data_IF_631053866725
#
_entry.id   IF_631053866725
#
_cell.length_a   1.000
_cell.length_b   1.000
_cell.length_c   1.000
_cell.angle_alpha   90.00
_cell.angle_beta   90.00
_cell.angle_gamma   90.00
#
_symmetry.space_group_name_H-M   'P 1'
#
loop_
_entity.id
_entity.type
_entity.pdbx_description
1 polymer ?
#
# COMPACT_ATOMS: atom_id res chain seq x y z
N UNK A 1 26.33 -1.77 7.50
CA UNK A 1 26.28 -2.71 6.24
C UNK A 1 24.56 -2.35 6.41
N UNK A 2 24.52 -3.45 5.73
CA UNK A 2 22.64 -4.10 4.44
C UNK A 2 22.26 -4.72 5.91
N UNK A 3 23.04 -5.47 6.96
CA UNK A 3 22.48 -6.21 8.04
C UNK A 3 21.58 -4.62 8.93
N UNK A 4 22.60 -3.35 9.51
CA UNK A 4 21.92 -2.58 9.89
C UNK A 4 20.48 -1.94 9.26
N UNK A 5 20.34 -1.99 8.02
CA UNK A 5 19.07 -1.49 7.00
C UNK A 5 18.22 -2.26 7.39
N UNK A 6 18.35 -3.71 7.53
CA UNK A 6 17.35 -5.04 7.69
C UNK A 6 17.11 -4.80 9.21
N UNK A 7 17.80 -4.80 10.30
CA UNK A 7 17.39 -4.48 11.42
C UNK A 7 16.79 -2.82 11.74
N UNK A 8 17.09 -1.97 10.75
CA UNK A 8 16.13 -1.25 11.12
C UNK A 8 14.52 -1.03 10.72
N UNK A 9 14.73 -2.16 9.47
CA UNK A 9 13.42 -2.06 8.92
C UNK A 9 12.71 -3.24 9.75
N UNK A 10 13.25 -4.48 10.38
CA UNK A 10 12.70 -5.27 11.24
C UNK A 10 11.99 -4.21 12.04
N UNK A 11 12.41 -3.50 13.06
CA UNK A 11 11.79 -2.65 14.16
C UNK A 11 10.80 -2.19 13.18
N UNK A 12 10.60 -1.60 12.16
CA UNK A 12 9.33 -0.54 11.42
C UNK A 12 8.58 -2.18 11.39
N UNK A 13 8.82 -2.84 11.26
CA UNK A 13 7.62 -4.11 10.52
C UNK A 13 6.39 -4.75 11.81
N UNK A 14 7.44 -4.77 12.91
CA UNK A 14 6.75 -5.15 13.82
C UNK A 14 6.24 -3.68 14.78
N UNK A 15 6.37 -2.61 14.51
CA UNK A 15 5.12 -1.38 14.67
C UNK A 15 4.60 -0.88 13.58
N UNK A 16 4.67 -1.89 12.55
CA UNK A 16 3.71 -1.49 11.22
C UNK A 16 2.39 -0.83 11.61
N UNK A 17 1.90 -0.15 10.89
CA UNK A 17 -0.13 0.65 11.26
C UNK A 17 -1.20 -0.34 10.21
N UNK A 18 -1.55 -0.49 10.78
CA UNK A 18 -2.86 -1.11 10.26
C UNK A 18 -3.76 0.51 9.24
N UNK A 19 -4.01 0.82 7.95
CA UNK A 19 -4.31 1.96 7.48
C UNK A 19 -5.80 1.41 6.17
N UNK A 20 -6.65 2.19 6.45
CA UNK A 20 -7.92 1.86 5.39
C UNK A 20 -7.80 3.27 4.23
N UNK A 21 -8.06 2.73 3.13
CA UNK A 21 -8.16 3.42 2.33
C UNK A 21 -9.33 4.21 1.51
N UNK A 22 -9.35 5.48 1.29
CA UNK A 22 -10.29 6.49 1.83
C UNK A 22 -10.38 6.66 0.10
N UNK A 23 -11.05 6.37 -0.59
CA UNK A 23 -11.18 6.43 -2.37
C UNK A 23 -12.12 7.67 -1.96
N UNK A 24 -12.14 9.10 -1.70
CA UNK A 24 -12.81 10.36 -1.91
C UNK A 24 -12.34 10.18 -3.77
N UNK A 25 -13.38 10.06 -4.33
CA UNK A 25 -13.17 11.20 -5.64
C UNK A 25 -12.89 12.25 -5.57
N UNK A 26 -11.82 12.93 -6.25
CA UNK A 26 -11.59 14.48 -6.65
C UNK A 26 -12.66 15.10 -6.76
N UNK A 27 -13.91 15.23 -5.75
CA UNK A 27 -15.27 16.45 -6.10
C UNK A 27 -14.58 17.77 -5.77
N UNK A 28 -13.52 17.84 -7.03
CA UNK A 28 -13.36 19.35 -7.38
C UNK A 28 -12.78 19.57 -8.92
N UNK A 29 -13.76 19.00 -9.10
CA UNK A 29 -14.51 19.80 -10.39
C UNK A 29 -15.19 20.92 -10.59
N UNK A 30 -15.20 22.15 -10.49
CA UNK A 30 -15.72 22.99 -11.26
C UNK A 30 -17.05 22.48 -11.89
N UNK A 31 -18.03 23.14 -11.99
CA UNK A 31 -19.41 23.14 -12.65
C UNK A 31 -19.22 23.42 -14.60
N UNK A 32 -19.18 22.88 -15.43
CA UNK A 32 -19.08 23.01 -16.44
C UNK A 32 -20.05 23.23 -16.93
N UNK A 33 -19.84 25.23 -17.49
CA UNK A 33 -20.93 25.73 -18.25
C UNK A 33 -21.30 25.00 -19.12
N UNK A 34 -22.74 24.98 -19.29
CA UNK A 34 -23.48 24.72 -20.67
C UNK A 34 -23.14 24.55 -21.70
N UNK A 35 -22.94 23.38 -22.56
CA UNK A 35 -21.77 23.88 -23.83
C UNK A 35 -22.91 23.93 -24.69
N UNK A 36 -23.17 25.24 -25.62
CA UNK A 36 -24.10 25.48 -26.82
C UNK A 36 -23.76 24.88 -28.17
N UNK A 37 -24.44 23.95 -28.45
CA UNK A 37 -24.52 23.31 -29.70
C UNK A 37 -23.62 24.05 -31.04
N UNK A 38 -23.37 23.35 -32.13
CA UNK A 38 -22.36 24.09 -33.40
C UNK A 38 -21.10 24.45 -33.38
N UNK A 39 -20.34 23.47 -33.11
CA UNK A 39 -19.33 23.46 -34.72
C UNK A 39 -18.62 21.79 -35.19
N UNK A 40 -17.69 21.27 -36.01
CA UNK A 40 -18.14 20.19 -36.17
C UNK A 40 -16.81 19.40 -36.02
N UNK A 41 -16.81 18.53 -35.76
CA UNK A 41 -15.01 17.66 -35.67
C UNK A 41 -14.34 17.32 -36.71
N UNK A 42 -13.05 18.27 -36.72
CA UNK A 42 -11.99 17.61 -37.68
C UNK A 42 -10.64 16.99 -36.60
N UNK A 43 -10.98 15.85 -37.27
CA UNK A 43 -9.89 14.94 -36.72
C UNK A 43 -8.28 15.41 -37.10
N UNK A 44 -6.96 15.44 -36.11
CA UNK A 44 -5.79 15.37 -36.12
C UNK A 44 -4.99 15.37 -36.88
N UNK A 45 -3.54 16.15 -36.90
CA UNK A 45 -2.51 15.92 -36.91
C UNK A 45 -1.33 16.91 -37.53
N UNK A 46 -1.55 17.88 -36.44
CA UNK A 46 0.13 18.88 -36.55
C UNK A 46 0.67 18.59 -35.44
N UNK A 47 1.86 19.22 -35.08
CA UNK A 47 2.93 19.50 -34.30
C UNK A 47 3.29 19.03 -32.98
N UNK A 48 4.14 18.28 -32.37
CA UNK A 48 4.78 17.87 -31.83
C UNK A 48 4.94 19.10 -31.23
N UNK A 49 4.64 18.55 -29.71
CA UNK A 49 4.39 19.10 -27.92
C UNK A 49 4.53 18.31 -27.05
N UNK A 50 5.74 17.60 -26.27
CA UNK A 50 5.57 17.09 -25.20
C UNK A 50 4.82 17.70 -23.87
N UNK A 51 3.63 17.47 -23.91
CA UNK A 51 2.80 18.44 -22.67
C UNK A 51 3.23 16.83 -21.68
N UNK A 52 3.97 17.31 -20.72
CA UNK A 52 3.80 16.96 -19.53
C UNK A 52 3.03 17.36 -18.97
N UNK A 53 2.16 16.71 -18.62
CA UNK A 53 0.63 16.61 -18.37
C UNK A 53 1.00 16.18 -16.55
N UNK A 54 0.69 16.90 -15.65
CA UNK A 54 0.92 16.88 -14.02
C UNK A 54 0.73 15.32 -14.08
N UNK A 55 1.98 14.91 -13.75
CA UNK A 55 1.79 13.53 -13.31
C UNK A 55 0.80 12.85 -12.28
N UNK A 56 -0.16 12.86 -12.40
CA UNK A 56 -1.10 12.62 -11.66
C UNK A 56 -0.61 11.24 -10.85
N UNK A 57 -0.69 11.38 -9.73
CA UNK A 57 -0.18 10.31 -8.44
C UNK A 57 -1.31 9.58 -8.76
N UNK A 58 -0.60 8.30 -9.11
CA UNK A 58 -1.59 7.30 -9.43
C UNK A 58 -2.24 6.34 -8.34
N UNK A 59 -1.82 7.02 -7.37
CA UNK A 59 -1.93 6.75 -5.66
C UNK A 59 -2.78 7.90 -4.92
N UNK A 60 -4.13 8.10 -5.57
CA UNK A 60 -4.93 9.77 -5.32
C UNK A 60 -5.54 8.78 -4.10
N UNK A 61 -5.49 7.65 -3.56
CA UNK A 61 -6.29 7.33 -2.38
C UNK A 61 -5.66 7.94 -1.08
N UNK A 62 -6.29 8.40 -0.27
CA UNK A 62 -5.88 8.72 1.07
C UNK A 62 -5.76 7.58 2.67
N UNK A 63 -4.56 7.58 2.44
CA UNK A 63 -4.50 6.77 4.34
C UNK A 63 -5.32 7.36 5.04
N UNK A 64 -5.71 6.39 6.03
CA UNK A 64 -6.75 6.96 7.01
C UNK A 64 -6.35 5.79 8.29
N UNK A 65 -5.70 6.01 9.41
CA UNK A 65 -5.30 4.79 10.02
C UNK A 65 -6.52 4.52 10.78
N UNK A 66 -6.87 3.22 10.84
CA UNK A 66 -7.60 2.61 11.24
C UNK A 66 -8.33 2.90 12.70
N UNK A 67 -7.55 3.11 13.34
CA UNK A 67 -7.83 3.41 15.02
C UNK A 67 -7.68 4.57 15.21
N UNK A 68 -8.07 5.87 15.27
CA UNK A 68 -7.83 7.19 15.80
C UNK A 68 -6.91 7.77 17.08
N UNK A 69 -6.66 6.50 18.05
CA UNK A 69 -5.73 6.49 19.29
C UNK A 69 -4.34 6.17 18.92
N UNK A 70 -4.15 5.51 17.75
CA UNK A 70 -2.74 5.16 16.84
C UNK A 70 -1.79 6.37 16.38
N UNK A 71 -0.97 6.45 16.25
CA UNK A 71 0.01 7.25 16.10
C UNK A 71 -0.31 7.71 14.34
N UNK A 72 -0.47 8.09 13.48
CA UNK A 72 -0.55 8.55 12.20
C UNK A 72 0.73 8.21 12.15
N UNK A 73 1.13 7.01 10.90
CA UNK A 73 1.88 6.90 10.18
C UNK A 73 3.04 8.30 9.29
N UNK A 74 4.68 7.88 10.22
CA UNK A 74 5.46 8.97 9.12
C UNK A 74 5.86 8.51 7.97
N UNK A 75 6.61 9.60 7.31
CA UNK A 75 6.96 8.55 5.65
C UNK A 75 7.90 7.60 6.02
N UNK A 76 8.38 7.17 6.83
CA UNK A 76 9.44 5.86 6.85
C UNK A 76 8.89 4.60 8.01
N UNK A 77 7.49 4.72 7.67
CA UNK A 77 7.14 3.97 8.38
C UNK A 77 6.64 2.98 7.66
N UNK A 78 6.18 1.81 8.13
CA UNK A 78 5.70 0.29 7.16
C UNK A 78 3.94 0.57 7.94
N UNK A 79 3.56 0.52 6.62
CA UNK A 79 2.07 0.46 6.87
C UNK A 79 1.29 -0.37 6.29
N UNK A 80 -0.03 -1.24 6.04
CA UNK A 80 -0.32 -2.48 5.96
C UNK A 80 -1.85 -2.29 5.51
N UNK A 81 -2.59 -2.91 4.87
CA UNK A 81 -4.24 -2.50 4.69
C UNK A 81 -4.75 -3.77 5.34
N UNK A 82 -4.41 -4.95 5.20
CA UNK A 82 -5.10 -6.57 5.41
C UNK A 82 -3.96 -7.26 6.61
N UNK A 83 -4.70 -7.89 7.34
CA UNK A 83 -4.33 -8.98 8.11
C UNK A 83 -3.62 -9.95 7.94
N UNK A 84 -2.11 -10.07 7.99
CA UNK A 84 -1.37 -11.43 7.53
C UNK A 84 -2.11 -12.67 7.64
N UNK A 85 -2.31 -13.54 7.00
CA UNK A 85 -2.90 -14.92 6.72
C UNK A 85 -2.34 -16.04 7.95
N UNK A 86 -2.73 -16.94 8.12
CA UNK A 86 -2.33 -17.75 9.43
C UNK A 86 -0.58 -18.71 8.86
N UNK A 87 0.49 -19.14 9.04
CA UNK A 87 1.52 -19.53 8.41
C UNK A 87 1.71 -20.61 8.94
N UNK A 88 0.92 -21.40 9.72
CA UNK A 88 1.26 -22.74 10.57
C UNK A 88 1.70 -23.98 9.93
N UNK A 89 -0.51 -23.67 9.40
CA UNK A 89 -0.88 -24.97 8.11
C UNK A 89 -0.46 -24.56 6.75
N UNK A 90 -0.41 -25.68 6.12
CA UNK A 90 -0.04 -25.63 4.53
C UNK A 90 -1.06 -24.74 3.84
N UNK A 91 -0.90 -24.05 3.50
CA UNK A 91 -2.12 -23.31 1.97
C UNK A 91 -1.28 -23.55 1.08
N UNK A 92 -1.35 -23.98 -0.26
CA UNK A 92 -0.94 -23.90 -1.57
C UNK A 92 -1.15 -22.62 -2.34
N UNK A 93 -3.17 -22.46 -2.44
CA UNK A 93 -3.48 -21.58 -2.52
C UNK A 93 -2.79 -20.02 -2.51
N UNK A 94 -2.32 -20.14 -1.30
CA UNK A 94 -1.85 -18.63 -1.02
C UNK A 94 -0.07 -18.82 -0.88
N UNK A 95 0.38 -19.87 -1.14
CA UNK A 95 1.53 -20.05 -1.44
C UNK A 95 2.06 -20.29 0.16
N UNK A 96 1.57 -20.72 1.01
CA UNK A 96 1.92 -21.14 2.49
C UNK A 96 2.71 -22.21 2.56
N UNK A 97 3.78 -22.50 2.99
CA UNK A 97 4.32 -23.96 3.33
C UNK A 97 4.53 -24.77 4.27
N UNK A 98 3.53 -23.83 5.40
CA UNK A 98 2.99 -24.36 6.68
C UNK A 98 4.74 -24.42 7.68
N UNK A 99 4.45 -24.68 8.98
CA UNK A 99 6.02 -24.48 9.47
C UNK A 99 6.69 -26.10 10.33
N UNK A 100 6.12 -26.90 9.74
CA UNK A 100 6.20 -28.28 9.46
C UNK A 100 7.51 -28.60 9.33
N UNK A 101 8.90 -29.44 9.91
CA UNK A 101 10.03 -29.38 9.46
C UNK A 101 10.83 -28.37 9.48
N UNK A 102 10.77 -27.23 10.47
CA UNK A 102 11.29 -25.94 10.56
C UNK A 102 12.29 -26.50 11.64
N UNK A 103 13.61 -25.73 11.94
CA UNK A 103 14.09 -26.12 12.92
C UNK A 103 13.77 -25.19 13.56
N UNK A 104 13.59 -25.22 15.27
CA UNK A 104 12.90 -24.68 16.24
C UNK A 104 14.28 -24.66 17.74
N UNK A 105 14.21 -23.77 18.11
CA UNK A 105 14.69 -24.00 19.66
C UNK A 105 14.12 -24.20 20.60
N UNK A 106 14.41 -25.29 21.57
CA UNK A 106 13.87 -26.02 22.44
C UNK A 106 13.46 -25.37 23.95
N UNK A 107 14.79 -24.48 24.31
CA UNK A 107 14.53 -23.65 25.21
C UNK A 107 14.13 -21.87 24.75
N UNK A 108 14.04 -22.11 24.10
CA UNK A 108 12.72 -20.51 23.53
C UNK A 108 11.63 -20.43 23.87
N UNK A 109 10.81 -19.29 24.43
CA UNK A 109 10.13 -19.50 24.87
C UNK A 109 8.81 -18.49 23.04
N UNK A 110 9.66 -17.99 22.89
CA UNK A 110 9.81 -17.43 21.78
C UNK A 110 8.75 -17.94 20.32
N UNK A 111 8.98 -17.36 19.02
CA UNK A 111 8.32 -17.46 17.54
C UNK A 111 9.47 -18.50 16.77
N UNK A 112 10.88 -18.54 17.47
CA UNK A 112 11.37 -19.53 17.22
C UNK A 112 11.66 -20.86 17.94
N UNK A 113 10.60 -21.21 18.99
CA UNK A 113 10.40 -22.02 19.83
C UNK A 113 9.95 -23.03 18.67
N UNK A 114 9.84 -24.74 20.04
CA UNK A 114 9.33 -25.27 19.54
C UNK A 114 7.75 -25.60 19.56
N UNK A 115 7.44 -25.08 20.92
CA UNK A 115 5.75 -25.21 21.25
C UNK A 115 4.79 -24.94 20.58
#
# INVERSE_FOLDING_TARGET
TFRTIGDNLKDRFDGASRVSVSNRPSENLPPRPAASPHSPSINSLLVGGRSHGPRRNRYNFQLKPCNQDHKTPGPRDLVYLDASPNFCDKNPRLGIHGTQGRQCNDTSPGVDGCV
#
